data_IF_182015178692
#
_entry.id   IF_182015178692
#
_cell.length_a   1.000
_cell.length_b   1.000
_cell.length_c   1.000
_cell.angle_alpha   90.00
_cell.angle_beta   90.00
_cell.angle_gamma   90.00
#
_symmetry.space_group_name_H-M   'P 1'
#
loop_
_entity.id
_entity.type
_entity.pdbx_description
1 polymer ?
#
# COMPACT_ATOMS: atom_id res chain seq x y z
N UNK A 1 5.65 -20.83 -4.29
CA UNK A 1 6.85 -20.10 -3.68
C UNK A 1 8.41 -21.01 -3.84
N UNK A 2 9.39 -20.54 -4.22
CA UNK A 2 10.49 -21.35 -4.58
C UNK A 2 12.09 -21.12 -3.63
N UNK A 3 11.64 -19.88 -2.58
CA UNK A 3 12.82 -19.81 -1.72
C UNK A 3 13.34 -18.67 -2.07
N UNK A 4 12.99 -17.74 -3.28
CA UNK A 4 13.98 -16.13 -3.54
C UNK A 4 12.97 -15.51 -2.75
N UNK A 5 14.41 -14.62 -2.69
CA UNK A 5 13.92 -13.11 -2.06
C UNK A 5 13.93 -11.92 -3.09
N UNK A 6 12.78 -11.09 -2.69
CA UNK A 6 13.31 -9.62 -3.72
C UNK A 6 12.68 -8.70 -2.71
N UNK A 7 13.12 -7.36 -2.97
CA UNK A 7 13.25 -6.44 -1.98
C UNK A 7 12.79 -5.16 -2.49
N UNK A 8 12.00 -4.47 -2.31
CA UNK A 8 11.04 -3.17 -2.27
C UNK A 8 11.88 -1.81 -1.14
N UNK A 9 13.39 -1.09 -1.09
CA UNK A 9 13.27 -0.40 -0.41
C UNK A 9 12.56 1.42 0.25
N UNK A 10 12.58 1.33 1.72
CA UNK A 10 11.93 2.34 1.56
C UNK A 10 12.21 3.96 0.69
N UNK A 11 11.26 4.39 0.11
CA UNK A 11 11.61 5.81 -0.69
C UNK A 11 11.17 7.21 -0.21
N UNK A 12 10.43 7.01 0.56
CA UNK A 12 10.29 7.89 1.89
C UNK A 12 10.74 7.84 2.99
N UNK A 13 11.60 8.33 3.74
CA UNK A 13 12.13 8.29 5.06
C UNK A 13 11.47 9.32 6.01
N UNK A 14 11.09 9.10 7.06
CA UNK A 14 10.34 9.91 8.33
C UNK A 14 12.19 10.69 8.71
N UNK A 15 11.73 11.90 9.17
CA UNK A 15 12.31 12.14 10.18
C UNK A 15 13.56 11.52 10.66
N UNK A 16 12.22 10.76 11.86
CA UNK A 16 12.99 10.30 12.97
C UNK A 16 13.80 8.86 12.26
N UNK A 17 13.81 8.56 11.55
CA UNK A 17 14.56 7.29 11.00
C UNK A 17 15.74 7.61 9.95
N UNK A 18 15.37 9.39 9.75
CA UNK A 18 17.06 9.91 9.20
C UNK A 18 17.57 10.44 10.20
N UNK A 19 17.32 10.94 11.15
CA UNK A 19 18.02 11.01 12.42
C UNK A 19 18.34 10.44 13.28
N UNK A 20 17.67 9.60 13.87
CA UNK A 20 18.06 8.37 14.44
C UNK A 20 18.43 6.98 14.09
N UNK A 21 18.50 6.64 12.68
CA UNK A 21 18.82 5.38 12.42
C UNK A 21 19.54 5.64 11.16
N UNK A 22 20.10 7.02 10.92
CA UNK A 22 21.14 6.78 9.82
C UNK A 22 20.35 6.42 8.39
N UNK A 23 19.23 5.94 8.06
CA UNK A 23 18.85 5.41 6.69
C UNK A 23 18.34 6.62 5.77
N UNK A 24 19.16 6.04 4.78
CA UNK A 24 18.97 6.34 3.72
C UNK A 24 18.05 5.97 2.76
N UNK A 25 17.19 7.31 1.92
CA UNK A 25 16.08 6.15 1.12
C UNK A 25 16.43 5.58 -0.02
N UNK A 26 15.80 4.35 -0.45
CA UNK A 26 16.19 3.28 -1.69
C UNK A 26 16.04 4.26 -2.44
N UNK A 27 16.40 4.04 -4.06
CA UNK A 27 16.27 4.28 -5.16
C UNK A 27 15.34 3.57 -6.60
N UNK A 28 14.34 4.03 -6.58
CA UNK A 28 13.71 3.39 -8.03
C UNK A 28 12.88 2.73 -7.22
N UNK A 29 11.32 2.47 -7.81
CA UNK A 29 10.17 1.94 -7.77
C UNK A 29 9.95 0.51 -8.51
N UNK A 30 9.92 -0.76 -7.62
CA UNK A 30 9.46 -2.11 -8.09
C UNK A 30 8.18 -2.30 -8.63
N UNK A 31 7.76 -2.75 -9.75
CA UNK A 31 6.40 -4.01 -9.73
C UNK A 31 6.87 -5.46 -9.58
N UNK A 32 6.12 -6.17 -9.08
CA UNK A 32 6.35 -7.46 -8.93
C UNK A 32 5.55 -7.99 -9.57
N UNK A 33 5.67 -8.99 -10.70
CA UNK A 33 5.03 -9.62 -11.56
C UNK A 33 4.68 -11.02 -10.82
N UNK A 34 3.49 -11.65 -10.57
CA UNK A 34 3.57 -13.13 -9.81
C UNK A 34 2.58 -13.37 -10.66
N UNK A 35 2.97 -15.02 -10.04
CA UNK A 35 1.33 -15.66 -10.75
C UNK A 35 0.06 -15.57 -10.04
N UNK A 36 -0.11 -14.31 -9.11
CA UNK A 36 -1.24 -14.25 -8.31
C UNK A 36 -1.58 -12.56 -8.54
N UNK A 37 -0.72 -12.10 -9.79
CA UNK A 37 -1.64 -11.00 -9.66
C UNK A 37 -0.22 -9.88 -9.83
N UNK A 38 -0.09 -8.63 -10.05
CA UNK A 38 0.84 -7.53 -10.27
C UNK A 38 0.62 -6.81 -8.80
N UNK A 39 1.80 -7.19 -8.26
CA UNK A 39 2.02 -6.80 -6.56
C UNK A 39 3.09 -5.45 -6.61
N UNK A 40 2.71 -4.65 -5.52
CA UNK A 40 3.95 -3.26 -5.40
C UNK A 40 3.48 -3.48 -3.34
N UNK A 41 5.13 -2.72 -3.17
CA UNK A 41 5.16 -2.37 -2.25
C UNK A 41 5.45 -0.83 -1.80
N UNK A 42 4.45 -0.29 -1.06
CA UNK A 42 4.97 0.76 -0.27
C UNK A 42 4.99 0.73 1.24
N UNK A 43 6.15 1.25 1.76
CA UNK A 43 6.74 1.09 2.77
C UNK A 43 6.41 2.23 3.68
N UNK A 44 5.09 1.74 4.77
CA UNK A 44 4.89 2.99 5.80
C UNK A 44 4.60 4.42 5.19
N UNK A 45 5.51 5.22 5.37
CA UNK A 45 5.19 6.98 5.04
C UNK A 45 4.76 6.75 3.38
N UNK A 46 5.74 5.82 2.67
CA UNK A 46 5.78 5.80 1.51
C UNK A 46 4.01 5.85 0.65
N UNK A 47 3.11 5.56 1.30
CA UNK A 47 1.43 5.78 0.95
C UNK A 47 1.14 6.66 1.25
N UNK A 48 1.42 7.49 1.60
CA UNK A 48 1.15 8.98 2.01
C UNK A 48 1.31 9.72 0.29
N UNK A 49 1.91 9.41 -0.38
CA UNK A 49 2.34 9.91 -1.16
C UNK A 49 1.79 9.27 -2.34
N UNK A 50 0.62 10.14 -3.23
CA UNK A 50 -0.04 9.90 -3.83
C UNK A 50 0.61 9.41 -5.41
N UNK A 51 1.78 10.53 -5.87
CA UNK A 51 2.15 10.29 -6.76
C UNK A 51 3.12 8.84 -7.10
N UNK A 52 3.65 7.92 -5.91
CA UNK A 52 4.01 6.20 -5.92
C UNK A 52 2.97 5.50 -6.11
N UNK A 53 1.60 5.59 -5.40
CA UNK A 53 0.46 4.76 -5.77
C UNK A 53 0.20 4.81 -7.22
N UNK A 54 -0.31 6.11 -7.67
CA UNK A 54 -0.78 6.13 -8.82
C UNK A 54 0.67 5.78 -10.10
N UNK A 55 1.53 5.97 -10.02
CA UNK A 55 2.49 5.85 -11.02
C UNK A 55 2.44 4.35 -10.92
N UNK A 56 2.64 3.44 -9.65
CA UNK A 56 2.31 2.04 -9.43
C UNK A 56 1.29 1.38 -10.47
N UNK A 57 -0.26 2.21 -9.98
CA UNK A 57 -1.16 1.52 -10.64
C UNK A 57 -1.09 1.90 -12.38
N UNK A 58 -0.25 2.86 -12.64
CA UNK A 58 -0.31 3.33 -14.34
C UNK A 58 0.48 1.99 -14.88
N UNK A 59 1.43 0.99 -13.91
CA UNK A 59 2.48 0.45 -14.56
C UNK A 59 1.89 -1.30 -14.24
N UNK A 60 0.28 -1.36 -13.59
CA UNK A 60 -0.38 -2.13 -13.61
C UNK A 60 -0.23 -2.71 -12.16
N UNK A 61 0.34 -2.16 -11.42
CA UNK A 61 -0.14 -3.34 -10.24
C UNK A 61 -1.58 -2.97 -9.57
N UNK A 62 -2.10 -4.21 -8.77
CA UNK A 62 -3.36 -4.46 -9.02
C UNK A 62 -3.87 -4.95 -6.64
N UNK A 63 -2.44 -4.53 -6.55
CA UNK A 63 -2.22 -4.88 -5.27
C UNK A 63 -1.46 -4.00 -4.53
N UNK A 64 -1.23 -3.37 -3.72
CA UNK A 64 -0.11 -2.72 -2.93
C UNK A 64 -0.20 -3.16 -1.16
N UNK A 65 0.75 -4.15 -1.22
CA UNK A 65 0.93 -4.04 0.08
C UNK A 65 1.97 -3.03 1.20
N UNK A 66 1.34 -2.88 2.35
CA UNK A 66 1.85 -1.10 2.88
C UNK A 66 2.30 -1.73 4.68
N UNK A 67 3.00 -2.51 4.66
CA UNK A 67 3.96 -2.45 6.03
C UNK A 67 3.98 -1.72 6.74
N UNK A 68 3.88 -1.11 7.66
CA UNK A 68 3.91 -0.06 8.59
C UNK A 68 4.30 -0.03 10.42
N UNK A 69 5.04 0.78 10.76
CA UNK A 69 5.28 1.29 12.29
C UNK A 69 4.60 2.12 12.57
N UNK A 70 4.08 2.14 13.65
CA UNK A 70 3.03 3.82 14.33
C UNK A 70 3.20 3.28 16.00
N UNK A 71 3.54 4.80 16.45
CA UNK A 71 3.12 4.62 18.08
C UNK A 71 2.09 4.67 18.50
N UNK A 72 0.97 5.47 17.87
CA UNK A 72 -0.32 6.04 18.19
C UNK A 72 -1.37 5.61 17.25
N UNK A 73 -2.55 5.89 17.67
CA UNK A 73 -3.56 5.68 16.56
C UNK A 73 -3.69 6.81 15.67
N UNK A 74 -3.33 7.97 16.08
CA UNK A 74 -3.10 9.01 15.02
C UNK A 74 -2.30 8.81 13.90
N UNK A 75 -0.89 8.16 14.27
CA UNK A 75 -0.38 8.24 13.12
C UNK A 75 -0.67 7.22 12.18
N UNK A 76 -1.23 5.88 12.77
CA UNK A 76 -1.98 4.86 12.06
C UNK A 76 -2.87 5.17 11.51
N UNK A 77 -3.74 5.99 11.87
CA UNK A 77 -4.83 6.60 10.99
C UNK A 77 -4.49 7.58 9.74
N UNK A 78 -3.40 8.18 9.77
CA UNK A 78 -3.04 8.90 8.61
C UNK A 78 -2.43 7.66 7.65
N UNK A 79 -1.81 6.52 7.64
CA UNK A 79 -1.58 5.72 7.25
C UNK A 79 -2.50 4.99 6.35
N UNK A 80 -3.92 4.99 7.51
CA UNK A 80 -4.53 3.68 7.01
C UNK A 80 -5.77 4.88 5.61
N UNK A 81 -5.78 6.12 6.49
CA UNK A 81 -6.86 7.10 5.49
C UNK A 81 -5.91 7.14 4.29
N UNK A 82 -4.91 7.23 4.05
CA UNK A 82 -4.40 7.19 2.36
C UNK A 82 -3.77 6.20 2.04
N UNK A 83 -4.15 5.35 2.24
CA UNK A 83 -4.10 3.40 2.27
C UNK A 83 -5.29 3.39 1.39
N UNK A 84 -6.41 3.99 2.34
CA UNK A 84 -7.97 3.68 1.37
C UNK A 84 -7.97 4.79 0.21
N UNK A 85 -7.83 6.24 0.70
CA UNK A 85 -7.93 6.65 -0.52
C UNK A 85 -7.18 6.12 -2.03
N UNK A 86 -5.83 5.25 -1.96
CA UNK A 86 -5.29 4.54 -2.67
C UNK A 86 -5.90 3.61 -3.41
N UNK A 87 -6.54 3.22 -2.89
CA UNK A 87 -7.39 1.93 -3.41
C UNK A 87 -8.76 1.97 -3.64
N UNK A 88 -9.50 3.31 -3.16
CA UNK A 88 -10.55 3.81 -4.33
C UNK A 88 -10.09 4.31 -5.57
N UNK A 89 -9.11 5.54 -5.50
CA UNK A 89 -8.99 6.21 -6.61
C UNK A 89 -7.99 5.70 -7.52
N UNK A 90 -7.51 4.63 -6.98
CA UNK A 90 -6.47 3.61 -8.14
C UNK A 90 -7.25 2.38 -8.55
N UNK A 91 -8.10 1.97 -8.51
CA UNK A 91 -9.07 0.88 -8.51
C UNK A 91 -7.64 -0.53 -8.18
N UNK A 92 -7.61 -0.76 -6.85
CA UNK A 92 -6.54 -1.33 -6.24
C UNK A 92 -6.90 -2.10 -4.89
N UNK A 93 -6.48 -3.16 -4.48
CA UNK A 93 -6.45 -3.64 -3.37
C UNK A 93 -5.02 -2.79 -2.58
N UNK A 94 -5.45 -2.47 -1.34
CA UNK A 94 -4.50 -2.29 -0.42
C UNK A 94 -4.69 -3.15 0.89
N UNK A 95 -3.32 -3.44 1.16
CA UNK A 95 -3.21 -4.72 2.00
C UNK A 95 -2.09 -3.61 3.78
N UNK A 96 -2.79 -3.52 4.91
CA UNK A 96 -1.77 -3.19 5.84
C UNK A 96 -1.68 -3.88 6.71
N UNK A 97 -0.30 -4.48 6.80
CA UNK A 97 0.10 -4.75 8.56
C UNK A 97 1.04 -4.21 9.01
N UNK A 98 0.94 -4.04 10.62
CA UNK A 98 1.86 -3.33 11.15
C UNK A 98 1.62 -4.44 12.41
N UNK A 99 2.93 -3.92 13.26
CA UNK A 99 2.97 -4.82 14.51
C UNK A 99 2.17 -3.66 15.48
N UNK A 100 2.21 -4.40 16.49
CA UNK A 100 1.28 -4.65 18.05
C UNK A 100 2.46 -5.21 18.64
N UNK A 101 1.79 -4.37 20.10
CA UNK A 101 2.62 -4.68 21.13
C UNK A 101 3.37 -3.79 21.67
N UNK A 102 4.12 -3.80 22.67
CA UNK A 102 5.48 -2.96 23.31
C UNK A 102 6.40 -3.28 23.03
N UNK A 103 7.49 -2.01 23.20
CA UNK A 103 9.22 -2.95 23.59
C UNK A 103 9.67 -1.97 24.55
N UNK A 104 9.11 -2.18 25.68
CA UNK A 104 9.59 -0.70 26.69
C UNK A 104 11.40 -0.26 26.85
N UNK A 105 12.03 -1.34 26.67
CA UNK A 105 13.89 -1.58 26.68
C UNK A 105 13.84 -0.90 25.13
N UNK A 106 13.34 -0.70 23.83
CA UNK A 106 13.93 -0.94 22.88
C UNK A 106 13.21 0.99 22.12
N UNK A 107 14.29 1.50 22.20
CA UNK A 107 14.10 3.07 21.60
C UNK A 107 13.46 2.97 20.42
N UNK A 108 12.55 3.71 20.25
CA UNK A 108 11.72 3.50 18.99
C UNK A 108 10.62 2.83 18.81
N UNK A 109 10.10 2.15 19.88
CA UNK A 109 9.34 1.03 19.95
C UNK A 109 8.44 0.68 21.31
N UNK A 110 8.87 1.82 22.11
CA UNK A 110 8.56 1.64 23.25
C UNK A 110 6.62 1.62 23.83
N UNK A 111 5.96 2.44 22.80
CA UNK A 111 4.30 2.05 22.65
C UNK A 111 4.52 1.83 21.18
N UNK A 112 3.70 1.02 20.58
CA UNK A 112 3.30 0.61 19.34
C UNK A 112 1.36 0.52 19.33
N UNK A 113 1.16 1.11 18.01
CA UNK A 113 -0.46 1.19 17.55
C UNK A 113 -0.62 0.57 16.21
N UNK A 114 -0.93 -0.42 15.74
CA UNK A 114 -1.06 -1.44 14.45
C UNK A 114 -2.90 -2.01 14.76
N UNK A 115 -2.96 -2.07 13.47
CA UNK A 115 -4.34 -2.55 13.05
C UNK A 115 -4.25 -2.96 11.65
N UNK A 116 -4.22 -4.57 11.02
CA UNK A 116 -4.54 -4.80 9.70
C UNK A 116 -5.35 -4.67 9.51
N UNK A 117 -5.74 -4.72 7.93
CA UNK A 117 -6.62 -4.20 7.00
C UNK A 117 -6.34 -4.61 6.01
N UNK A 118 -7.42 -5.22 5.18
CA UNK A 118 -7.59 -5.57 3.65
C UNK A 118 -8.53 -4.18 3.01
N UNK A 119 -7.77 -3.34 2.22
CA UNK A 119 -9.07 -2.16 1.77
C UNK A 119 -8.99 -2.61 0.44
N UNK A 120 -10.25 -2.45 -0.26
CA UNK A 120 -10.64 -2.56 -1.44
C UNK A 120 -10.96 -1.43 -2.14
N UNK A 121 -11.21 -0.89 -3.55
CA UNK A 121 -12.26 -0.34 -4.33
C UNK A 121 -13.54 0.47 -3.27
N UNK A 122 -14.49 1.68 -3.56
CA UNK A 122 -15.90 1.39 -3.13
C UNK A 122 -16.33 1.70 -4.23
N UNK A 123 -17.31 0.30 -4.74
CA UNK A 123 -18.08 0.65 -5.59
C UNK A 123 -18.86 -0.58 -5.24
N UNK A 124 -20.02 -0.55 -6.44
CA UNK A 124 -20.85 -1.67 -6.27
C UNK A 124 -20.42 -3.08 -5.93
N UNK A 125 -19.25 -3.45 -7.05
CA UNK A 125 -18.71 -4.60 -6.83
C UNK A 125 -17.92 -4.94 -5.28
N UNK A 126 -18.08 -4.11 -4.72
CA UNK A 126 -17.04 -4.30 -3.29
C UNK A 126 -17.86 -3.91 -2.19
N UNK A 127 -17.47 -4.36 -0.89
CA UNK A 127 -18.21 -3.81 0.61
C UNK A 127 -18.25 -2.47 0.71
N UNK A 128 -19.46 -1.92 1.17
CA UNK A 128 -20.29 -0.85 1.66
C UNK A 128 -18.87 0.45 2.34
N UNK A 129 -18.51 -0.54 3.07
CA UNK A 129 -17.11 0.48 3.75
C UNK A 129 -16.04 0.22 3.29
N UNK A 130 -15.66 -0.08 1.83
CA UNK A 130 -14.21 -0.51 1.18
C UNK A 130 -13.01 -1.33 1.57
N UNK A 131 -13.78 -2.07 2.73
CA UNK A 131 -12.90 -2.97 3.61
C UNK A 131 -13.31 -4.53 3.58
N UNK A 132 -12.36 -5.31 3.21
CA UNK A 132 -12.23 -6.57 2.60
C UNK A 132 -12.03 -7.59 4.05
N UNK A 133 -11.27 -6.81 4.72
CA UNK A 133 -11.71 -7.05 5.96
C UNK A 133 -10.54 -5.98 7.15
N UNK A 134 -10.46 -6.26 8.67
CA UNK A 134 -9.57 -5.55 9.44
C UNK A 134 -9.49 -6.51 10.87
N UNK A 135 -8.58 -6.54 11.43
CA UNK A 135 -8.49 -6.94 12.94
C UNK A 135 -8.95 -5.98 13.55
N UNK A 136 -9.04 -6.39 15.16
CA UNK A 136 -9.06 -5.58 16.27
C UNK A 136 -7.46 -4.73 16.17
N UNK A 137 -7.99 -3.65 16.93
CA UNK A 137 -6.43 -2.88 17.33
C UNK A 137 -5.66 -3.66 18.36
N UNK A 138 -4.29 -3.51 17.94
CA UNK A 138 -3.55 -3.41 18.80
C UNK A 138 -3.85 -5.35 19.46
N UNK A 139 -3.97 -6.30 18.75
CA UNK A 139 -4.11 -7.42 19.10
C UNK A 139 -2.97 -8.24 17.89
N UNK A 140 -2.76 -9.26 18.28
CA UNK A 140 -1.72 -10.26 17.44
C UNK A 140 -2.79 -11.11 16.85
N UNK A 141 -2.92 -11.14 15.74
CA UNK A 141 -4.41 -11.34 14.97
C UNK A 141 -3.65 -11.45 13.13
N UNK A 142 -4.20 -12.62 12.57
CA UNK A 142 -4.02 -12.40 11.12
C UNK A 142 -5.66 -12.17 10.16
N UNK A 143 -5.69 -11.47 9.62
CA UNK A 143 -7.23 -11.22 8.59
C UNK A 143 -6.44 -11.67 7.53
N UNK A 144 -7.85 -12.53 6.67
CA UNK A 144 -7.96 -13.38 5.29
C UNK A 144 -8.97 -12.41 4.84
N UNK A 145 -8.80 -12.74 3.35
CA UNK A 145 -9.83 -11.93 2.59
C UNK A 145 -10.00 -12.98 0.94
N UNK A 146 -10.93 -13.39 0.53
CA UNK A 146 -10.14 -13.55 -1.00
C UNK A 146 -10.32 -12.18 -1.95
N UNK A 147 -9.50 -12.10 -3.02
CA UNK A 147 -9.37 -10.75 -3.13
C UNK A 147 -9.67 -11.59 -5.21
N UNK A 148 -10.77 -10.69 -5.24
CA UNK A 148 -11.13 -11.48 -7.47
C UNK A 148 -10.56 -9.97 -8.06
N UNK A 149 -9.37 -10.54 -8.55
CA UNK A 149 -8.53 -9.77 -9.66
C UNK A 149 -9.56 -9.31 -11.22
N UNK A 150 -10.22 -10.42 -11.38
CA UNK A 150 -11.76 -10.36 -12.41
C UNK A 150 -12.37 -9.27 -12.38
N UNK A 151 -13.21 -8.85 -11.23
CA UNK A 151 -13.94 -8.17 -10.44
C UNK A 151 -13.46 -6.90 -10.67
N UNK A 152 -12.24 -6.83 -10.07
CA UNK A 152 -11.33 -5.44 -9.57
C UNK A 152 -11.25 -4.95 -11.67
N UNK A 153 -10.68 -6.08 -12.41
CA UNK A 153 -10.55 -5.62 -13.79
C UNK A 153 -11.58 -5.22 -14.44
N UNK A 154 -12.74 -5.93 -14.24
CA UNK A 154 -14.23 -5.49 -14.97
C UNK A 154 -14.19 -3.96 -14.32
N UNK A 155 -14.25 -3.87 -12.88
CA UNK A 155 -14.68 -2.53 -12.55
C UNK A 155 -14.43 -1.54 -12.67
N UNK A 156 -12.65 -1.73 -13.36
CA UNK A 156 -12.13 -0.70 -14.14
C UNK A 156 -12.99 -0.34 -15.51
N UNK A 157 -13.35 -1.06 -16.11
CA UNK A 157 -14.20 -0.89 -17.44
C UNK A 157 -15.72 -0.22 -16.40
N UNK A 158 -16.21 -0.69 -16.02
CA UNK A 158 -17.91 -0.55 -15.61
C UNK A 158 -18.48 0.34 -14.69
N UNK A 159 -17.47 0.93 -13.87
CA UNK A 159 -17.62 1.75 -12.91
C UNK A 159 -18.37 3.12 -12.88
N UNK A 160 -18.73 2.97 -11.74
CA UNK A 160 -20.31 4.22 -11.26
C UNK A 160 -19.57 5.02 -12.00
N UNK A 161 -18.16 5.27 -11.41
CA UNK A 161 -17.24 6.77 -11.55
C UNK A 161 -15.74 6.10 -11.49
N UNK A 162 -14.70 7.01 -12.19
CA UNK A 162 -13.73 6.32 -13.25
C UNK A 162 -12.37 7.23 -12.93
N UNK A 163 -12.37 7.37 -11.46
CA UNK A 163 -11.33 8.58 -11.35
C UNK A 163 -9.55 8.12 -11.77
N UNK A 164 -9.32 6.84 -12.03
CA UNK A 164 -8.50 6.45 -12.84
C UNK A 164 -7.88 6.75 -13.75
N UNK A 165 -9.37 6.35 -14.87
CA UNK A 165 -9.33 6.70 -16.37
C UNK A 165 -9.51 8.11 -17.11
N UNK A 166 -10.58 8.90 -16.07
CA UNK A 166 -11.05 10.58 -15.93
C UNK A 166 -10.07 11.03 -15.57
N UNK A 167 -8.38 11.11 -16.09
CA UNK A 167 -7.27 11.91 -15.73
C UNK A 167 -7.46 12.91 -16.87
N UNK A 168 -6.80 13.63 -16.36
CA UNK A 168 -6.28 14.89 -17.11
C UNK A 168 -4.59 15.33 -17.32
N UNK A 169 -4.19 14.15 -17.77
CA UNK A 169 -2.86 14.19 -18.38
C UNK A 169 -2.42 15.50 -19.31
N UNK A 170 -3.12 16.47 -19.97
CA UNK A 170 -2.91 17.45 -20.26
C UNK A 170 -3.07 18.85 -19.52
N UNK A 171 -3.62 18.38 -18.42
CA UNK A 171 -3.29 19.37 -17.11
C UNK A 171 -1.98 19.55 -16.61
N UNK A 172 -1.74 18.03 -15.92
CA UNK A 172 -0.43 17.48 -15.47
C UNK A 172 -0.01 16.62 -15.74
N UNK A 173 1.34 16.63 -15.64
CA UNK A 173 2.04 15.46 -16.04
C UNK A 173 2.67 14.58 -14.56
N UNK A 174 2.38 12.98 -14.60
CA UNK A 174 2.86 12.13 -13.71
C UNK A 174 3.59 11.51 -14.68
N UNK A 175 5.10 11.76 -14.74
CA UNK A 175 5.95 10.59 -15.65
C UNK A 175 6.95 10.38 -14.26
N UNK A 176 7.79 9.53 -13.92
CA UNK A 176 8.38 8.90 -13.00
C UNK A 176 9.63 9.26 -13.27
N UNK A 177 10.74 9.59 -12.76
CA UNK A 177 12.24 10.23 -13.70
C UNK A 177 13.58 8.73 -14.16
N UNK A 178 12.81 7.80 -13.15
CA UNK A 178 13.37 6.88 -13.82
C UNK A 178 12.33 5.70 -14.02
N UNK A 179 12.44 4.52 -14.72
CA UNK A 179 11.85 3.71 -15.09
C UNK A 179 11.04 2.45 -14.01
N UNK A 180 9.59 2.27 -13.73
CA UNK A 180 9.43 1.47 -12.57
C UNK A 180 10.25 0.09 -12.98
N UNK A 181 10.88 -0.71 -12.51
CA UNK A 181 11.22 -2.27 -12.46
C UNK A 181 10.25 -3.14 -12.56
N UNK A 182 10.15 -3.52 -13.16
CA UNK A 182 9.36 -5.05 -13.45
C UNK A 182 10.21 -6.04 -13.22
N UNK A 183 9.62 -6.61 -11.94
CA UNK A 183 11.04 -7.51 -11.58
C UNK A 183 9.45 -9.13 -11.04
N UNK A 184 9.57 -10.10 -12.25
CA UNK A 184 9.42 -11.22 -12.68
C UNK A 184 9.78 -12.25 -11.56
N UNK A 185 8.32 -12.59 -10.66
CA UNK A 185 8.10 -13.68 -9.23
C UNK A 185 8.34 -15.18 -9.64
N UNK A 186 8.82 -15.51 -10.27
CA UNK A 186 8.84 -17.55 -10.55
C UNK A 186 9.52 -18.01 -9.91
#
# INVERSE_FOLDING_TARGET
PNGKVYTQDKLHVTPNERTDWGTSPGEGIKLFDTPFGRIAILICYDIEFPELSRMLALAGAEIIFVPFSTDEKKAYLRVRYTAQARAVENYMYVVLSGNVGNLPTIKNYIINYGQAAILTPSDLAFPVGGVAGETDPNAETVVISELDLTTLALQREIGSVRPFYDRRPDLYNLIPCEEIETVRVG
#
